data_IF_758982249418
#
_entry.id   IF_758982249418
#
_cell.length_a   1.000
_cell.length_b   1.000
_cell.length_c   1.000
_cell.angle_alpha   90.00
_cell.angle_beta   90.00
_cell.angle_gamma   90.00
#
_symmetry.space_group_name_H-M   'P 1'
#
loop_
_entity.id
_entity.type
_entity.pdbx_description
1 polymer ?
#
# COMPACT_ATOMS: atom_id res chain seq x y z
N UNK A 1 -4.82 -5.05 -3.18
CA UNK A 1 -4.41 -5.84 -1.80
C UNK A 1 -5.42 -5.73 -0.82
N UNK A 2 -6.43 -6.47 0.26
CA UNK A 2 -7.60 -6.14 0.82
C UNK A 2 -7.14 -7.12 2.21
N UNK A 3 -8.48 -7.19 2.99
CA UNK A 3 -8.49 -7.97 4.41
C UNK A 3 -9.11 -9.17 3.97
N UNK A 4 -9.39 -9.67 2.47
CA UNK A 4 -10.06 -11.00 2.48
C UNK A 4 -9.39 -11.28 0.95
N UNK A 5 -9.19 -12.34 0.54
CA UNK A 5 -9.11 -12.59 -0.61
C UNK A 5 -10.06 -12.93 -1.46
N UNK A 6 -10.23 -12.67 -2.66
CA UNK A 6 -11.00 -12.52 -3.36
C UNK A 6 -10.59 -13.08 -5.08
N UNK A 7 -11.70 -14.31 -5.81
CA UNK A 7 -10.64 -14.74 -7.00
C UNK A 7 -12.34 -15.08 -8.04
N UNK A 8 -11.68 -14.67 -9.22
CA UNK A 8 -12.72 -14.39 -10.00
C UNK A 8 -13.37 -16.14 -10.50
N UNK A 9 -14.49 -16.49 -10.40
CA UNK A 9 -14.90 -17.63 -11.01
C UNK A 9 -14.64 -17.87 -12.26
N UNK A 10 -13.27 -18.14 -12.17
CA UNK A 10 -13.06 -18.69 -13.85
C UNK A 10 -12.06 -19.68 -13.41
N UNK A 11 -11.64 -20.70 -15.00
CA UNK A 11 -10.35 -21.81 -15.05
C UNK A 11 -9.41 -21.67 -14.02
N UNK A 12 -8.50 -19.94 -13.90
CA UNK A 12 -7.82 -19.78 -13.88
C UNK A 12 -7.52 -19.38 -12.29
N UNK A 13 -8.72 -19.27 -11.78
CA UNK A 13 -9.19 -18.70 -10.22
C UNK A 13 -8.47 -17.11 -10.20
N UNK A 14 -8.61 -16.66 -11.30
CA UNK A 14 -7.69 -15.31 -11.59
C UNK A 14 -7.84 -13.99 -10.08
N UNK A 15 -6.91 -14.08 -9.82
CA UNK A 15 -6.51 -12.92 -7.99
C UNK A 15 -7.60 -12.09 -8.95
N UNK A 16 -8.57 -11.36 -8.06
CA UNK A 16 -9.77 -10.57 -8.16
C UNK A 16 -9.30 -9.13 -6.64
N UNK A 17 -8.58 -9.60 -5.48
CA UNK A 17 -7.73 -9.51 -4.11
C UNK A 17 -7.15 -10.20 -3.77
N UNK A 18 -5.64 -9.52 -3.29
CA UNK A 18 -5.08 -10.68 -2.92
C UNK A 18 -4.90 -10.14 -1.37
N UNK A 19 -5.20 -11.31 -0.72
CA UNK A 19 -5.19 -11.23 1.13
C UNK A 19 -4.22 -10.52 1.82
N UNK A 20 -3.67 -9.85 2.70
CA UNK A 20 -2.83 -8.70 3.09
C UNK A 20 -1.93 -9.47 3.37
N UNK A 21 -2.33 -10.76 4.11
CA UNK A 21 -1.00 -11.54 4.99
C UNK A 21 -0.39 -12.44 3.72
N UNK A 22 -0.95 -12.67 2.93
CA UNK A 22 -0.24 -13.47 1.70
C UNK A 22 1.41 -13.09 1.19
N UNK A 23 2.00 -14.67 0.91
CA UNK A 23 3.63 -13.79 0.60
C UNK A 23 3.88 -12.80 -0.20
N UNK A 24 2.67 -12.86 -1.08
CA UNK A 24 2.93 -11.75 -2.40
C UNK A 24 2.62 -11.07 -2.46
N UNK A 25 1.87 -10.87 -1.21
CA UNK A 25 1.83 -9.47 -1.26
C UNK A 25 2.74 -8.78 -0.23
N UNK A 26 3.70 -9.45 0.09
CA UNK A 26 4.61 -8.35 1.09
C UNK A 26 5.34 -6.75 0.63
N UNK A 27 5.79 -7.15 -0.85
CA UNK A 27 6.19 -6.18 -1.80
C UNK A 27 5.36 -4.72 -1.29
N UNK A 28 4.07 -4.86 -0.86
CA UNK A 28 3.38 -3.61 -1.15
C UNK A 28 3.40 -3.32 0.95
N UNK A 29 4.22 -3.95 1.61
CA UNK A 29 5.04 -3.24 2.86
C UNK A 29 6.25 -3.46 3.01
N UNK A 30 6.86 -3.62 1.98
CA UNK A 30 8.31 -3.30 2.17
C UNK A 30 9.15 -2.81 1.63
N UNK A 31 8.21 -2.52 -0.11
CA UNK A 31 9.15 -1.73 -0.61
C UNK A 31 9.55 -0.55 -0.77
N UNK A 32 10.14 0.18 -1.02
CA UNK A 32 11.08 1.43 -0.76
C UNK A 32 11.44 1.64 -2.30
N UNK A 33 12.09 3.13 -2.23
CA UNK A 33 12.26 3.56 -3.67
C UNK A 33 13.55 3.10 -3.76
N UNK A 34 13.99 2.76 -3.05
CA UNK A 34 15.72 1.85 -3.22
C UNK A 34 15.33 0.26 -3.61
N UNK A 35 14.57 -0.19 -2.44
CA UNK A 35 14.42 -1.41 -3.13
C UNK A 35 12.85 -1.52 -3.32
N UNK A 36 12.27 -1.43 -4.68
CA UNK A 36 11.08 -1.63 -5.24
C UNK A 36 10.61 -2.52 -5.20
N UNK A 37 11.50 -3.50 -5.12
CA UNK A 37 10.56 -5.36 -5.23
C UNK A 37 9.80 -5.77 -6.32
N UNK A 38 10.18 -4.81 -7.29
CA UNK A 38 9.46 -5.17 -8.28
C UNK A 38 7.80 -4.54 -8.86
N UNK A 39 7.77 -3.40 -7.51
CA UNK A 39 6.54 -2.69 -7.28
C UNK A 39 7.22 -1.34 -8.64
N UNK A 40 6.68 -0.70 -9.42
CA UNK A 40 6.46 0.71 -10.47
C UNK A 40 5.98 1.85 -9.43
N UNK A 41 4.59 1.29 -8.37
CA UNK A 41 3.94 2.06 -7.86
C UNK A 41 3.04 1.43 -6.79
N UNK A 42 2.60 2.14 -5.95
CA UNK A 42 2.19 1.51 -4.51
C UNK A 42 0.87 2.59 -4.48
N UNK A 43 -0.33 2.13 -4.62
CA UNK A 43 -1.80 2.73 -4.47
C UNK A 43 -2.55 2.98 -2.96
N UNK A 44 -2.89 3.52 -2.12
CA UNK A 44 -3.42 3.57 -1.02
C UNK A 44 -4.67 3.83 -0.97
N UNK A 45 -6.09 3.17 -0.64
CA UNK A 45 -7.09 3.33 -0.98
C UNK A 45 -7.80 3.93 -0.10
N UNK A 46 -8.36 5.00 0.46
CA UNK A 46 -9.23 5.28 2.04
C UNK A 46 -10.45 5.24 1.39
N UNK A 47 -11.51 4.50 2.24
CA UNK A 47 -13.12 4.29 1.69
C UNK A 47 -13.41 4.67 2.84
N UNK A 48 -14.81 4.93 2.75
CA UNK A 48 -15.90 5.25 3.94
C UNK A 48 -16.65 4.13 3.62
N UNK A 49 -17.06 2.88 4.02
CA UNK A 49 -18.16 1.73 3.77
C UNK A 49 -17.93 1.56 2.37
N UNK A 50 -18.24 1.25 1.43
CA UNK A 50 -18.59 0.88 0.03
C UNK A 50 -18.40 2.19 -0.97
N UNK A 51 -17.86 3.50 -0.58
CA UNK A 51 -17.35 4.52 -0.93
C UNK A 51 -16.04 4.84 -0.71
N UNK A 52 -15.17 4.91 -1.68
CA UNK A 52 -14.02 5.32 -2.14
C UNK A 52 -13.66 6.81 -1.49
N UNK A 53 -13.09 7.45 -1.00
CA UNK A 53 -12.89 8.90 -0.52
C UNK A 53 -11.96 9.22 -0.66
N UNK A 54 -10.70 8.39 -0.91
CA UNK A 54 -9.48 8.88 -0.99
C UNK A 54 -8.60 8.52 -1.80
N UNK A 55 -7.68 8.39 -3.04
CA UNK A 55 -6.75 7.95 -3.45
C UNK A 55 -5.34 8.09 -3.14
N UNK A 56 -3.88 7.45 -3.31
CA UNK A 56 -2.97 8.05 -2.57
C UNK A 56 -1.86 7.45 -3.39
N UNK A 57 -1.30 7.72 -4.22
CA UNK A 57 0.22 7.02 -5.24
C UNK A 57 1.52 7.72 -4.88
N UNK A 58 1.86 6.81 -4.08
CA UNK A 58 3.62 6.24 -4.34
C UNK A 58 4.27 5.72 -5.65
N UNK A 59 5.00 6.27 -5.69
CA UNK A 59 6.09 6.13 -7.06
C UNK A 59 7.43 5.37 -6.41
N UNK A 60 7.69 4.06 -6.61
CA UNK A 60 8.90 3.64 -6.00
C UNK A 60 9.93 3.34 -7.17
N UNK A 61 9.28 3.43 -8.44
CA UNK A 61 10.52 3.22 -10.01
C UNK A 61 10.40 5.20 -10.33
N UNK A 62 11.74 5.37 -10.38
CA UNK A 62 12.16 6.81 -10.49
C UNK A 62 12.11 7.00 -11.89
N UNK A 63 11.56 5.64 -13.01
CA UNK A 63 11.82 6.31 -14.65
C UNK A 63 10.26 6.20 -14.84
N UNK A 64 9.37 6.55 -13.57
CA UNK A 64 7.67 5.81 -13.97
C UNK A 64 7.45 7.53 -13.96
N UNK A 65 7.17 7.90 -15.37
CA UNK A 65 6.97 9.06 -15.97
C UNK A 65 5.36 9.24 -16.09
N UNK A 66 4.45 8.10 -15.90
CA UNK A 66 2.95 8.33 -15.74
C UNK A 66 2.45 8.71 -14.04
N UNK A 67 1.96 9.95 -14.31
CA UNK A 67 1.46 10.59 -13.35
C UNK A 67 -0.01 10.53 -13.23
N UNK A 68 -0.84 10.27 -12.45
CA UNK A 68 -2.35 9.94 -12.15
C UNK A 68 -2.88 11.12 -11.25
N UNK A 69 -2.28 11.97 -11.03
CA UNK A 69 -2.04 12.93 -10.06
C UNK A 69 -2.64 12.89 -8.38
N UNK A 70 -2.73 11.44 -8.51
CA UNK A 70 -3.05 11.05 -6.83
C UNK A 70 -1.35 11.13 -6.25
N UNK A 71 -0.57 11.79 -7.05
CA UNK A 71 0.49 11.21 -6.58
C UNK A 71 1.40 12.27 -4.99
N UNK A 72 1.64 12.37 -4.04
CA UNK A 72 2.12 13.37 -3.34
C UNK A 72 3.27 13.76 -3.16
N UNK A 73 3.47 15.46 -3.31
CA UNK A 73 4.85 15.23 -3.73
C UNK A 73 6.02 16.09 -3.07
N UNK A 74 5.05 15.87 -1.11
CA UNK A 74 5.75 16.13 -0.54
C UNK A 74 6.15 14.85 0.61
N UNK A 75 5.69 13.36 0.60
CA UNK A 75 5.75 12.55 1.53
C UNK A 75 4.97 12.02 2.30
N UNK A 76 4.38 13.55 3.29
CA UNK A 76 3.53 13.72 4.18
C UNK A 76 2.30 13.00 4.22
N UNK A 77 1.48 12.23 3.30
CA UNK A 77 0.22 11.92 3.23
C UNK A 77 0.07 10.62 3.33
N UNK A 78 1.44 9.74 3.77
CA UNK A 78 1.40 8.29 3.34
C UNK A 78 1.75 8.62 5.25
N UNK A 79 2.62 9.08 5.59
CA UNK A 79 3.10 8.84 7.17
C UNK A 79 1.89 9.68 7.89
N UNK A 80 1.05 10.64 7.68
CA UNK A 80 -0.37 10.98 8.48
C UNK A 80 -1.44 9.48 7.98
N UNK A 81 -1.32 9.01 6.59
CA UNK A 81 -2.47 8.27 6.76
C UNK A 81 -1.82 7.07 7.37
N UNK A 82 -0.63 6.37 7.47
CA UNK A 82 0.00 5.35 8.53
C UNK A 82 -0.54 6.02 10.10
N UNK A 83 -0.25 6.94 10.21
CA UNK A 83 -0.38 7.50 11.73
C UNK A 83 -2.18 7.22 12.16
N UNK A 84 -2.69 7.65 11.53
CA UNK A 84 -4.41 7.39 11.27
C UNK A 84 -4.80 6.50 11.36
N UNK A 85 -4.18 5.21 10.80
CA UNK A 85 -4.57 4.03 10.73
C UNK A 85 -4.15 3.13 11.91
N UNK A 86 -3.35 3.64 12.12
CA UNK A 86 -2.46 2.93 13.95
C UNK A 86 -3.73 3.90 14.94
N UNK A 87 -4.25 4.72 14.99
CA UNK A 87 -4.78 5.26 15.91
C UNK A 87 -6.28 5.15 15.79
N UNK A 88 -6.68 4.58 14.56
CA UNK A 88 -8.23 4.25 14.85
C UNK A 88 -8.29 2.22 14.93
N UNK A 89 -7.51 2.11 15.22
CA UNK A 89 -6.93 0.59 15.44
C UNK A 89 -7.49 -0.75 14.68
N UNK A 90 -7.62 -0.18 13.14
CA UNK A 90 -8.29 -0.97 11.94
C UNK A 90 -7.06 -1.33 11.33
N UNK A 91 -5.49 -1.51 12.07
CA UNK A 91 -4.83 -2.86 11.49
C UNK A 91 -3.42 -1.99 12.09
N UNK A 92 -3.81 -2.65 13.87
CA UNK A 92 -2.92 -2.33 15.05
C UNK A 92 -1.67 -2.97 14.68
N UNK A 93 -1.11 -3.82 13.98
CA UNK A 93 0.07 -4.77 14.31
C UNK A 93 1.55 -4.23 12.56
N UNK A 94 1.19 -3.49 12.17
CA UNK A 94 2.14 -3.15 11.21
C UNK A 94 3.45 -2.33 11.67
N UNK A 95 3.15 -1.01 12.18
CA UNK A 95 3.63 -0.04 12.34
C UNK A 95 4.94 -0.01 13.39
N UNK A 96 4.74 -1.00 14.20
CA UNK A 96 5.54 -1.37 15.48
C UNK A 96 7.04 -1.90 15.16
N UNK A 97 6.65 -2.42 14.09
CA UNK A 97 8.12 -2.69 13.10
C UNK A 97 8.83 -2.15 12.47
N UNK A 98 8.24 -1.21 11.92
CA UNK A 98 9.00 -0.62 10.63
C UNK A 98 9.51 1.09 11.19
N UNK A 99 8.81 1.85 12.20
CA UNK A 99 9.87 2.88 13.04
C UNK A 99 10.98 2.04 13.38
N UNK A 100 11.41 0.94 13.51
CA UNK A 100 12.99 0.96 13.69
C UNK A 100 13.96 0.70 13.14
N UNK A 101 13.34 0.48 11.31
CA UNK A 101 14.47 0.33 10.27
C UNK A 101 14.93 1.43 9.53
N UNK A 102 14.17 3.01 9.94
CA UNK A 102 14.11 3.76 9.32
C UNK A 102 15.45 4.87 10.38
N UNK A 103 15.31 4.73 11.34
CA UNK A 103 15.74 5.37 12.51
C UNK A 103 17.83 4.72 12.03
N UNK A 104 17.98 3.60 10.97
CA UNK A 104 19.63 3.46 10.72
C UNK A 104 20.05 4.09 9.58
N UNK A 105 19.69 5.38 8.84
CA UNK A 105 20.83 6.26 8.01
C UNK A 105 21.00 7.90 9.08
#
# INVERSE_FOLDING_TARGET
IGRIGIRADDTEHTPLLIDWRAPVARPFYLATGHVPMGLRRRRHITSQGRTVTELHDEILDLGDDDRTGFEDRNGDAVLLAALNSARTGRMGDIVRTIQAEQDRI
#
